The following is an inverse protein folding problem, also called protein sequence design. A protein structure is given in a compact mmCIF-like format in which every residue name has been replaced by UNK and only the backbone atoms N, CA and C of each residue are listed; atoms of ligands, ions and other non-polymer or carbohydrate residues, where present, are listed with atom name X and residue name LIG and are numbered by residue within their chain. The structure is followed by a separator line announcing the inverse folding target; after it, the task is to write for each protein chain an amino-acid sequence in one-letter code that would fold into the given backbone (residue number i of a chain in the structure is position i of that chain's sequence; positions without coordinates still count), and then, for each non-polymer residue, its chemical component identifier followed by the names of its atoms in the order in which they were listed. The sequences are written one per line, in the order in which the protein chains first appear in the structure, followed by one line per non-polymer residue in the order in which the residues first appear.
data_IF_050642871500
#
_entry.id   IF_050642871500
#
_cell.length_a   1.000
_cell.length_b   1.000
_cell.length_c   1.000
_cell.angle_alpha   90.00
_cell.angle_beta   90.00
_cell.angle_gamma   90.00
#
_symmetry.space_group_name_H-M   'P 1'
#
loop_
_entity.id
_entity.type
_entity.pdbx_description
1 polymer ?
#
# COMPACT_ATOMS: atom_id res chain seq x y z
N UNK A 1 -13.23 4.61 31.98
CA UNK A 1 -14.00 3.72 31.82
C UNK A 1 -12.97 2.46 31.46
N UNK A 2 -13.48 1.34 32.06
CA UNK A 2 -12.99 -0.16 31.18
C UNK A 2 -13.08 -0.63 30.84
N UNK A 3 -12.34 -1.88 29.57
CA UNK A 3 -12.71 -2.05 28.12
C UNK A 3 -14.03 -3.11 28.22
N UNK A 4 -15.07 -2.82 29.54
CA UNK A 4 -15.88 -3.45 29.05
C UNK A 4 -17.41 -3.00 29.01
N UNK A 5 -17.35 -1.58 28.69
CA UNK A 5 -18.21 -0.71 28.53
C UNK A 5 -18.94 -1.24 26.91
N UNK A 6 -17.41 -0.92 25.97
CA UNK A 6 -17.75 -1.29 24.67
C UNK A 6 -18.61 -2.06 24.53
N UNK A 7 -18.45 -3.66 24.49
CA UNK A 7 -19.48 -4.47 23.83
C UNK A 7 -20.95 -4.05 24.49
N UNK A 8 -21.12 -3.35 25.78
CA UNK A 8 -22.50 -3.35 25.98
C UNK A 8 -22.98 -2.55 25.67
N UNK A 9 -22.39 -1.37 24.77
CA UNK A 9 -22.97 0.16 24.23
C UNK A 9 -23.20 -0.80 22.74
N UNK A 10 -22.48 -1.41 22.10
CA UNK A 10 -22.37 -2.07 21.03
C UNK A 10 -23.70 -2.60 20.76
N UNK A 11 -23.91 -3.86 21.75
CA UNK A 11 -25.05 -4.84 21.75
C UNK A 11 -26.60 -3.60 21.94
N UNK A 12 -26.47 -2.82 22.71
CA UNK A 12 -27.20 -1.92 22.70
C UNK A 12 -27.96 -1.15 21.67
N UNK A 13 -27.18 -0.53 20.55
CA UNK A 13 -27.00 0.10 19.54
C UNK A 13 -27.87 -1.14 18.34
N UNK A 14 -27.32 -2.02 18.69
CA UNK A 14 -28.07 -3.44 17.34
C UNK A 14 -29.29 -3.64 17.95
N UNK A 15 -29.86 -2.98 19.36
CA UNK A 15 -31.57 -3.03 19.50
C UNK A 15 -32.06 -2.19 19.17
N UNK A 16 -31.50 -1.25 18.67
CA UNK A 16 -32.64 -0.13 17.73
C UNK A 16 -32.70 0.97 18.82
N UNK A 17 -32.54 1.08 19.99
CA UNK A 17 -32.84 1.67 21.29
C UNK A 17 -32.53 3.32 20.81
N UNK A 18 -33.27 4.04 20.68
CA UNK A 18 -32.37 5.65 20.13
C UNK A 18 -32.98 6.84 20.89
N UNK A 19 -32.78 6.28 22.16
CA UNK A 19 -32.81 7.56 23.14
C UNK A 19 -31.53 7.58 24.21
N UNK A 20 -30.74 8.20 23.88
CA UNK A 20 -29.87 8.82 25.15
C UNK A 20 -29.19 10.01 24.77
N UNK A 21 -30.27 10.94 25.64
CA UNK A 21 -29.27 12.20 26.22
C UNK A 21 -27.59 11.89 26.80
N UNK A 22 -26.97 11.68 26.11
CA UNK A 22 -25.43 11.88 27.24
C UNK A 22 -25.39 13.10 27.44
N UNK A 23 -25.79 13.54 28.69
CA UNK A 23 -24.95 14.86 28.98
C UNK A 23 -24.27 14.49 30.25
N UNK A 24 -22.71 14.86 29.41
CA UNK A 24 -21.24 14.50 29.49
C UNK A 24 -21.27 15.92 30.60
N UNK A 25 -21.25 16.04 31.80
CA UNK A 25 -21.03 16.88 32.69
C UNK A 25 -19.54 17.18 32.77
N UNK A 26 -19.08 18.47 32.41
CA UNK A 26 -17.55 18.61 32.50
C UNK A 26 -17.09 18.08 33.48
N UNK A 27 -17.50 18.02 34.95
CA UNK A 27 -17.05 18.07 36.21
C UNK A 27 -15.88 16.68 36.33
N UNK A 28 -17.08 15.46 35.43
CA UNK A 28 -16.50 14.39 35.42
C UNK A 28 -15.51 14.11 34.69
N UNK A 29 -15.16 14.78 33.74
CA UNK A 29 -13.87 14.48 32.44
C UNK A 29 -12.39 14.98 33.67
N UNK A 30 -12.80 15.89 34.15
CA UNK A 30 -11.53 16.92 35.10
C UNK A 30 -11.37 16.34 36.47
N UNK A 31 -12.05 15.64 36.90
CA UNK A 31 -11.79 14.79 38.00
C UNK A 31 -10.71 12.96 37.52
N UNK A 32 -11.21 12.83 36.39
CA UNK A 32 -10.63 11.85 35.61
C UNK A 32 -9.43 11.81 34.89
N UNK A 33 -9.06 13.17 34.92
CA UNK A 33 -7.59 13.74 34.48
C UNK A 33 -6.66 13.94 35.45
N UNK A 34 -7.42 14.70 37.05
CA UNK A 34 -6.40 14.35 38.36
C UNK A 34 -6.45 13.11 39.21
N UNK A 35 -7.44 12.54 39.07
CA UNK A 35 -7.34 11.28 39.73
C UNK A 35 -5.95 10.28 38.82
N UNK A 36 -5.10 10.96 37.93
CA UNK A 36 -4.42 9.51 37.09
C UNK A 36 -2.72 10.41 36.97
N UNK A 37 -2.57 11.51 38.28
CA UNK A 37 -1.33 12.09 38.49
C UNK A 37 -0.98 11.50 39.14
N UNK A 38 -0.20 10.59 38.97
CA UNK A 38 0.76 9.36 40.07
C UNK A 38 2.09 10.85 40.73
N UNK A 39 1.55 10.41 42.23
CA UNK A 39 2.83 11.22 43.12
C UNK A 39 4.15 11.05 42.34
N UNK A 40 4.82 12.34 41.70
CA UNK A 40 5.99 12.22 41.59
C UNK A 40 6.95 11.80 42.79
N UNK A 41 7.03 11.36 43.26
CA UNK A 41 7.93 11.54 44.35
C UNK A 41 9.28 12.30 44.54
N UNK A 42 9.58 12.89 45.20
CA UNK A 42 10.58 13.95 45.13
C UNK A 42 12.13 13.29 44.68
N UNK A 43 12.63 13.53 43.58
CA UNK A 43 13.45 13.09 43.59
C UNK A 43 14.28 13.20 44.41
N UNK A 44 15.17 12.91 45.46
CA UNK A 44 16.17 14.13 46.49
C UNK A 44 17.72 13.91 45.80
N UNK A 45 17.70 14.94 45.45
CA UNK A 45 19.02 15.59 44.69
C UNK A 45 19.90 14.78 45.89
N UNK A 46 20.89 13.55 45.41
CA UNK A 46 22.13 13.13 45.88
C UNK A 46 23.15 14.18 45.02
N UNK A 47 23.50 14.73 45.19
CA UNK A 47 24.49 15.78 45.11
C UNK A 47 25.83 14.98 45.88
N UNK A 48 26.48 14.01 45.44
CA UNK A 48 27.96 13.93 45.61
C UNK A 48 28.39 13.90 43.99
N UNK A 49 29.64 14.95 43.75
CA UNK A 49 30.43 14.85 42.57
C UNK A 49 32.14 14.43 43.66
N UNK A 50 33.01 13.77 43.24
CA UNK A 50 33.39 13.63 42.14
C UNK A 50 34.00 12.15 42.38
N UNK A 51 34.16 11.19 41.08
CA UNK A 51 35.80 11.03 39.86
C UNK A 51 35.00 10.80 39.12
N UNK A 52 36.06 12.04 38.23
CA UNK A 52 35.54 12.09 36.83
C UNK A 52 34.15 12.18 36.03
N UNK A 53 33.81 13.23 35.97
CA UNK A 53 32.57 14.16 34.73
C UNK A 53 32.57 12.74 33.98
N UNK A 54 31.60 11.74 33.75
CA UNK A 54 31.46 11.48 32.96
C UNK A 54 30.91 11.92 31.82
N UNK A 55 31.19 12.53 30.16
CA UNK A 55 30.22 12.94 29.25
C UNK A 55 29.88 11.94 28.72
N UNK A 56 28.79 11.91 28.07
CA UNK A 56 28.60 11.12 26.99
C UNK A 56 29.34 11.17 26.03
N UNK A 57 30.10 12.32 25.13
CA UNK A 57 31.72 12.19 24.59
C UNK A 57 32.47 11.78 25.27
N UNK A 58 32.88 11.18 26.10
CA UNK A 58 33.85 10.74 26.52
C UNK A 58 33.74 9.36 25.95
N UNK A 59 32.70 8.40 25.77
CA UNK A 59 32.34 7.14 25.24
C UNK A 59 32.93 7.19 23.84
N UNK A 60 33.65 5.62 23.83
CA UNK A 60 33.87 5.27 22.39
C UNK A 60 33.00 5.49 21.39
N UNK A 61 33.42 6.19 20.10
CA UNK A 61 32.65 6.32 19.38
C UNK A 61 31.73 4.88 18.74
N UNK A 62 32.09 3.69 18.67
CA UNK A 62 31.99 2.90 18.30
C UNK A 62 30.79 2.16 19.22
N UNK A 63 30.63 2.49 20.65
CA UNK A 63 29.83 2.39 21.36
C UNK A 63 28.65 3.24 21.10
N UNK A 64 28.85 4.79 20.75
CA UNK A 64 27.84 5.61 20.49
C UNK A 64 27.12 4.85 19.09
N UNK A 65 27.80 4.60 18.55
CA UNK A 65 27.12 3.91 16.86
C UNK A 65 26.59 2.89 17.16
N UNK A 66 26.77 1.82 18.24
CA UNK A 66 25.81 0.80 18.08
C UNK A 66 24.59 1.55 18.92
N UNK A 67 24.96 2.14 20.24
CA UNK A 67 24.05 2.91 20.70
C UNK A 67 22.62 3.39 19.66
N UNK A 68 23.18 4.16 18.83
CA UNK A 68 22.24 5.01 17.67
C UNK A 68 22.39 3.67 16.78
N UNK A 69 22.74 3.01 16.64
CA UNK A 69 22.31 1.90 15.43
C UNK A 69 21.07 1.31 15.93
N UNK A 70 21.08 1.11 17.43
CA UNK A 70 19.91 0.00 18.17
C UNK A 70 18.54 1.63 18.00
N UNK A 71 18.66 2.47 17.91
CA UNK A 71 17.39 3.28 18.01
C UNK A 71 16.95 3.04 16.85
N UNK A 72 15.39 3.18 17.00
CA UNK A 72 14.64 3.30 16.05
C UNK A 72 15.09 4.99 14.94
N UNK A 73 14.58 4.75 13.31
CA UNK A 73 15.26 5.71 12.58
C UNK A 73 14.56 7.10 13.37
N UNK A 74 12.87 7.46 13.88
CA UNK A 74 12.48 8.62 14.20
C UNK A 74 12.92 8.39 15.62
N UNK A 75 13.55 7.31 16.25
CA UNK A 75 13.76 7.93 17.70
C UNK A 75 15.60 8.81 17.70
N UNK A 76 16.24 8.19 16.42
CA UNK A 76 17.28 8.51 15.98
C UNK A 76 17.12 10.13 15.65
N UNK A 77 15.67 10.52 15.33
CA UNK A 77 16.21 12.40 15.08
C UNK A 77 16.04 12.96 16.26
N UNK A 78 15.94 12.77 17.19
CA UNK A 78 16.44 13.12 18.38
C UNK A 78 17.65 13.60 18.56
N UNK A 79 18.81 12.51 18.47
CA UNK A 79 19.93 12.50 18.68
C UNK A 79 20.59 13.78 17.55
N UNK A 80 19.62 13.85 16.37
CA UNK A 80 20.05 15.08 15.85
C UNK A 80 20.16 16.69 16.37
N UNK A 81 19.14 17.07 17.18
CA UNK A 81 19.12 18.14 18.48
C UNK A 81 20.10 18.27 19.42
N UNK A 82 20.73 17.18 19.84
CA UNK A 82 21.25 17.33 20.73
C UNK A 82 22.86 18.29 20.81
N UNK A 83 24.05 17.98 19.47
CA UNK A 83 24.87 18.55 19.40
C UNK A 83 25.35 18.14 17.76
N UNK A 84 26.62 18.73 17.03
CA UNK A 84 26.63 18.60 16.51
C UNK A 84 27.92 17.53 15.84
N UNK A 85 28.12 16.89 16.65
CA UNK A 85 29.06 15.54 16.32
C UNK A 85 27.99 14.52 17.10
N UNK A 86 26.77 14.42 17.58
CA UNK A 86 25.73 13.57 17.71
C UNK A 86 24.90 13.96 16.39
N UNK A 87 24.65 14.77 15.47
CA UNK A 87 24.11 15.10 14.63
C UNK A 87 24.27 14.34 13.37
N UNK A 88 26.45 14.29 13.47
CA UNK A 88 26.56 13.94 12.43
C UNK A 88 26.98 12.10 12.33
N UNK A 89 26.75 11.90 13.49
CA UNK A 89 26.90 10.15 14.34
C UNK A 89 25.14 9.80 13.72
N UNK A 90 24.10 10.61 13.80
CA UNK A 90 22.95 10.33 13.90
C UNK A 90 22.87 10.08 11.18
N UNK A 91 23.27 11.27 11.30
CA UNK A 91 23.39 11.05 9.72
C UNK A 91 24.29 10.32 9.03
N UNK A 92 25.70 9.76 9.81
CA UNK A 92 26.33 8.89 8.67
C UNK A 92 25.72 7.41 9.14
N UNK A 93 24.27 6.99 9.83
CA UNK A 93 23.58 5.60 9.81
C UNK A 93 22.16 6.11 9.10
N UNK A 94 22.49 5.89 7.25
CA UNK A 94 21.17 6.62 6.24
C UNK A 94 20.10 5.52 7.02
N UNK A 95 18.73 5.99 7.38
CA UNK A 95 17.68 5.25 7.21
C UNK A 95 16.88 4.67 5.93
N UNK A 96 17.11 3.61 6.16
CA UNK A 96 16.74 2.58 4.96
C UNK A 96 15.75 1.69 5.62
N UNK A 97 14.61 1.60 5.22
CA UNK A 97 13.31 1.02 5.36
C UNK A 97 13.22 0.11 4.65
N UNK A 98 12.62 -1.15 4.93
CA UNK A 98 12.08 -1.87 3.92
C UNK A 98 10.50 -1.37 3.49
N UNK A 99 9.84 -1.37 4.45
CA UNK A 99 8.84 -1.12 3.90
C UNK A 99 8.33 0.47 4.95
N UNK A 100 7.51 1.39 4.64
CA UNK A 100 6.30 2.27 5.02
C UNK A 100 4.85 2.15 5.04
N UNK A 101 4.24 2.08 6.02
CA UNK A 101 2.61 2.28 5.65
C UNK A 101 2.14 3.73 5.93
N UNK A 102 1.85 4.56 4.99
CA UNK A 102 1.37 5.71 5.52
C UNK A 102 -0.70 5.82 5.05
N UNK A 103 -0.95 6.21 5.76
CA UNK A 103 -2.37 6.43 5.39
C UNK A 103 -3.51 7.39 6.23
N UNK A 104 -4.37 7.77 5.78
CA UNK A 104 -5.19 8.76 6.06
C UNK A 104 -6.16 7.96 6.57
N UNK A 105 -7.60 8.77 7.57
CA UNK A 105 -8.39 8.26 8.02
C UNK A 105 -9.59 9.44 7.64
N UNK A 106 -10.76 8.91 7.84
CA UNK A 106 -12.38 9.37 8.12
C UNK A 106 -11.96 10.98 9.23
N UNK A 107 -10.94 11.13 9.86
CA UNK A 107 -11.14 11.80 10.94
C UNK A 107 -10.20 12.84 10.93
N UNK A 108 -9.81 13.00 9.26
CA UNK A 108 -8.60 14.23 9.06
C UNK A 108 -6.96 13.84 10.06
N UNK A 109 -6.92 12.15 10.09
CA UNK A 109 -5.69 11.66 11.19
C UNK A 109 -4.50 10.99 9.87
N UNK A 110 -2.95 11.87 10.00
CA UNK A 110 -2.32 11.06 9.42
C UNK A 110 -1.76 9.87 10.16
N UNK A 111 -1.56 8.50 9.58
CA UNK A 111 -0.89 7.52 10.53
C UNK A 111 -0.06 7.38 9.69
N UNK A 112 1.08 6.80 10.24
CA UNK A 112 2.33 5.89 9.31
C UNK A 112 2.80 4.88 10.43
N UNK A 113 3.33 4.25 9.78
CA UNK A 113 4.16 3.04 10.54
C UNK A 113 5.69 2.30 9.61
N UNK A 114 6.56 2.19 10.42
CA UNK A 114 7.50 1.11 9.33
C UNK A 114 7.84 0.03 9.58
N UNK A 115 7.99 -0.75 8.19
CA UNK A 115 8.41 -2.21 8.76
C UNK A 115 6.75 -3.30 9.25
N UNK A 116 7.36 -4.16 10.05
CA UNK A 116 6.42 -4.47 10.85
C UNK A 116 6.03 -4.48 12.26
N UNK A 117 6.77 -3.10 12.54
CA UNK A 117 6.83 -2.32 13.78
C UNK A 117 5.14 -2.40 14.33
N UNK A 118 4.82 -2.51 15.64
CA UNK A 118 3.90 -2.49 16.32
C UNK A 118 3.48 -0.99 15.88
N UNK A 119 4.50 -0.36 16.63
CA UNK A 119 4.52 1.12 16.64
C UNK A 119 3.83 2.54 15.54
N UNK A 120 2.67 2.57 16.24
CA UNK A 120 2.14 3.63 14.96
C UNK A 120 2.41 5.04 15.52
N UNK A 121 2.60 5.96 14.43
CA UNK A 121 3.01 7.39 14.62
C UNK A 121 1.73 8.39 13.92
N UNK A 122 1.71 9.23 14.60
CA UNK A 122 0.89 10.10 14.71
C UNK A 122 1.09 11.46 13.89
N UNK A 123 0.60 12.28 13.07
CA UNK A 123 0.71 13.77 12.68
C UNK A 123 1.41 14.10 12.06
N UNK A 124 0.90 15.49 10.94
CA UNK A 124 2.03 15.80 9.46
C UNK A 124 3.42 16.00 9.84
N UNK A 125 3.26 16.70 11.30
CA UNK A 125 5.15 17.40 11.22
C UNK A 125 6.01 16.36 11.55
N UNK A 126 5.75 15.21 11.84
CA UNK A 126 6.72 14.16 11.79
C UNK A 126 7.32 13.76 10.66
N UNK A 127 6.14 13.65 10.27
CA UNK A 127 6.76 13.28 8.55
C UNK A 127 7.39 13.82 7.78
N UNK A 128 6.90 15.06 8.04
CA UNK A 128 7.90 15.92 6.67
C UNK A 128 9.41 15.70 7.50
N UNK A 129 9.99 15.86 8.94
CA UNK A 129 10.95 15.57 9.53
C UNK A 129 11.56 14.04 8.92
N UNK A 130 11.01 13.44 8.87
CA UNK A 130 11.68 12.35 8.22
C UNK A 130 12.28 12.01 6.78
N UNK A 131 11.93 12.88 5.64
CA UNK A 131 12.36 13.24 4.40
C UNK A 131 13.66 14.16 4.51
N UNK A 132 13.32 15.00 5.59
CA UNK A 132 14.70 15.42 5.29
C UNK A 132 15.79 15.10 6.13
N UNK A 133 15.69 14.00 6.29
CA UNK A 133 17.35 12.95 6.88
C UNK A 133 17.51 12.83 5.41
N UNK A 134 19.06 13.09 5.28
CA UNK A 134 19.96 12.57 4.56
C UNK A 134 19.97 11.03 4.35
N UNK A 135 19.91 10.83 2.95
CA UNK A 135 19.85 9.21 2.92
C UNK A 135 18.87 8.51 2.94
N UNK A 136 17.29 9.03 3.34
CA UNK A 136 15.98 8.39 3.45
C UNK A 136 15.90 7.30 2.25
N UNK A 137 15.32 6.12 2.85
CA UNK A 137 15.09 5.15 1.44
C UNK A 137 13.86 4.46 1.90
N UNK A 138 12.95 4.27 1.41
CA UNK A 138 11.71 3.08 1.48
C UNK A 138 11.90 2.29 0.54
N UNK A 139 11.94 0.95 0.59
CA UNK A 139 11.53 0.05 -0.75
C UNK A 139 10.01 -0.06 -0.78
N UNK A 140 9.19 -0.42 -0.44
CA UNK A 140 7.69 -0.42 -0.16
C UNK A 140 6.94 0.27 0.54
N UNK A 141 6.50 1.27 -0.27
CA UNK A 141 5.48 2.24 0.46
C UNK A 141 4.08 1.69 0.22
N UNK A 142 3.48 2.09 1.22
CA UNK A 142 1.66 1.57 0.86
C UNK A 142 1.34 3.10 1.46
N UNK A 143 0.41 3.05 0.60
CA UNK A 143 -0.46 4.52 0.80
C UNK A 143 -2.11 4.04 0.89
N UNK A 144 -2.65 4.26 1.73
CA UNK A 144 -4.09 4.05 2.02
C UNK A 144 -4.86 5.53 2.52
N UNK A 145 -5.97 5.37 1.68
CA UNK A 145 -7.21 6.38 1.78
C UNK A 145 -8.30 5.59 2.50
N UNK A 146 -8.68 5.82 3.80
CA UNK A 146 -9.81 4.91 4.34
C UNK A 146 -10.56 6.32 3.89
N UNK A 147 -11.34 6.07 2.79
CA UNK A 147 -13.23 6.51 2.58
C UNK A 147 -13.91 6.18 3.12
N UNK A 148 -14.83 6.87 3.82
CA UNK A 148 -16.27 6.24 4.39
C UNK A 148 -16.25 5.08 5.43
N UNK A 149 -15.66 4.85 6.44
CA UNK A 149 -16.35 4.16 7.60
C UNK A 149 -17.82 4.43 7.85
N UNK A 150 -18.48 3.56 7.30
CA UNK A 150 -20.14 3.50 7.62
C UNK A 150 -21.13 4.75 7.03
N UNK A 151 -22.45 4.55 6.92
CA UNK A 151 -23.14 5.40 6.33
C UNK A 151 -23.64 6.42 7.53
N UNK A 152 -22.87 6.84 8.13
CA UNK A 152 -23.28 7.79 9.44
C UNK A 152 -22.62 9.30 8.84
N UNK A 153 -23.50 10.21 9.54
CA UNK A 153 -23.79 11.14 8.66
C UNK A 153 -22.26 12.35 9.11
N UNK A 154 -21.30 11.72 9.58
CA UNK A 154 -20.01 12.35 9.72
C UNK A 154 -19.33 13.10 7.94
N UNK A 155 -18.99 14.19 8.23
CA UNK A 155 -19.31 15.00 7.17
C UNK A 155 -17.32 14.44 6.38
N UNK A 156 -17.35 14.74 5.16
CA UNK A 156 -16.17 14.25 4.35
C UNK A 156 -15.45 14.92 4.53
N UNK A 157 -13.90 14.10 5.00
CA UNK A 157 -12.37 14.46 5.06
C UNK A 157 -12.29 15.88 3.91
N UNK A 158 -12.03 16.54 4.91
CA UNK A 158 -11.95 17.76 4.24
C UNK A 158 -10.57 18.14 3.67
N UNK A 159 -9.54 16.81 3.54
CA UNK A 159 -8.34 17.18 2.88
C UNK A 159 -7.94 15.43 2.22
N UNK A 160 -7.53 15.23 1.56
CA UNK A 160 -7.09 13.61 1.17
C UNK A 160 -5.54 13.65 1.62
N UNK A 161 -5.50 12.27 1.69
CA UNK A 161 -3.88 12.06 2.09
C UNK A 161 -2.60 12.42 0.93
N UNK A 162 -3.29 13.27 -0.17
CA UNK A 162 -2.10 13.29 -1.50
C UNK A 162 -1.84 15.20 -1.35
N UNK A 163 -2.45 15.68 -0.28
CA UNK A 163 -2.45 16.81 0.10
C UNK A 163 -1.81 17.34 1.48
N UNK A 164 -1.46 15.97 2.23
CA UNK A 164 -1.18 16.27 3.23
C UNK A 164 0.62 15.36 3.00
N UNK A 165 0.88 14.59 1.69
CA UNK A 165 2.11 14.22 1.77
C UNK A 165 2.93 15.32 0.85
N UNK A 166 4.12 15.45 1.35
CA UNK A 166 5.19 16.05 0.50
C UNK A 166 5.82 15.70 -0.93
N UNK A 167 5.47 16.81 -1.73
CA UNK A 167 5.63 16.81 -2.91
C UNK A 167 6.45 15.82 -3.60
N UNK A 168 7.85 15.11 -3.12
CA UNK A 168 8.91 14.39 -3.75
C UNK A 168 9.42 13.84 -2.27
N UNK A 169 8.12 13.28 -1.37
CA UNK A 169 8.75 12.61 -0.46
C UNK A 169 9.45 11.20 -0.51
N UNK A 170 9.42 10.92 -0.87
CA UNK A 170 9.93 9.48 -1.21
C UNK A 170 10.19 8.77 -2.63
N UNK A 171 11.85 8.14 -2.44
CA UNK A 171 12.13 7.41 -3.41
C UNK A 171 11.82 5.58 -2.87
N UNK A 172 10.46 5.15 -3.58
CA UNK A 172 10.24 4.33 -3.13
C UNK A 172 10.30 3.39 -4.75
N UNK A 173 10.32 2.00 -4.24
CA UNK A 173 10.64 0.99 -5.73
C UNK A 173 9.90 0.66 -6.13
N UNK A 174 8.89 0.38 -4.96
CA UNK A 174 7.61 -0.42 -5.16
C UNK A 174 6.54 0.29 -4.51
N UNK A 175 5.02 0.89 -5.19
CA UNK A 175 3.97 1.03 -4.36
C UNK A 175 3.01 0.49 -4.41
N UNK A 176 2.02 0.56 -3.27
CA UNK A 176 0.61 0.09 -2.67
C UNK A 176 -0.57 0.86 -2.52
N UNK A 177 -1.29 0.96 -3.34
CA UNK A 177 -2.44 2.13 -3.23
C UNK A 177 -3.79 1.82 -3.24
N UNK A 178 -4.19 1.81 -1.93
CA UNK A 178 -5.72 1.90 -1.80
C UNK A 178 -6.46 2.97 -1.07
N UNK A 179 -7.16 3.09 -2.69
CA UNK A 179 -7.80 4.79 -2.15
C UNK A 179 -9.39 4.33 -2.96
N UNK A 180 -9.82 5.35 -2.58
CA UNK A 180 -11.75 5.54 -3.14
C UNK A 180 -11.52 5.33 -5.12
N UNK A 181 -10.47 7.17 -5.46
CA UNK A 181 -11.06 7.02 -6.41
C UNK A 181 -9.24 6.98 -7.04
N UNK A 182 -9.48 6.26 -8.38
CA UNK A 182 -8.69 6.67 -9.36
C UNK A 182 -7.75 7.90 -9.37
N UNK A 183 -8.20 9.13 -9.68
CA UNK A 183 -7.73 10.18 -9.54
C UNK A 183 -6.71 10.70 -8.09
N UNK A 184 -7.07 10.02 -7.23
CA UNK A 184 -6.25 10.04 -5.91
C UNK A 184 -5.31 8.87 -6.13
N UNK A 185 -5.47 7.57 -6.65
CA UNK A 185 -4.28 6.82 -7.04
C UNK A 185 -3.25 7.90 -7.68
N UNK A 186 -3.67 8.35 -8.87
CA UNK A 186 -2.66 9.01 -9.64
C UNK A 186 -1.72 10.40 -8.78
N UNK A 187 -2.59 11.05 -8.25
CA UNK A 187 -2.22 11.99 -7.29
C UNK A 187 -1.29 11.72 -6.55
N UNK A 188 -1.46 10.20 -5.54
CA UNK A 188 -0.73 9.52 -4.91
C UNK A 188 0.22 9.01 -5.73
N UNK A 189 0.25 8.24 -6.86
CA UNK A 189 1.57 7.96 -7.62
C UNK A 189 2.69 8.68 -8.04
N UNK A 190 2.19 10.01 -7.94
CA UNK A 190 2.87 11.11 -8.58
C UNK A 190 4.18 11.89 -7.49
N UNK A 191 3.84 11.43 -6.57
CA UNK A 191 4.86 11.63 -5.18
C UNK A 191 6.16 10.55 -5.89
N UNK A 192 6.05 9.67 -6.37
CA UNK A 192 6.77 8.40 -6.41
C UNK A 192 7.79 8.51 -7.86
N UNK A 193 9.25 8.66 -7.73
CA UNK A 193 10.05 9.06 -8.83
C UNK A 193 9.81 8.04 -9.62
N UNK A 194 9.33 8.61 -11.46
CA UNK A 194 9.17 7.63 -12.03
C UNK A 194 10.07 6.21 -12.31
N UNK A 195 11.58 6.87 -12.46
CA UNK A 195 12.54 5.99 -13.12
C UNK A 195 12.53 5.10 -11.68
N UNK A 196 12.98 5.71 -10.67
CA UNK A 196 13.12 4.16 -9.60
C UNK A 196 12.20 3.07 -9.31
N UNK A 197 11.05 3.68 -9.60
CA UNK A 197 9.60 2.62 -9.32
C UNK A 197 10.12 0.85 -10.17
N UNK A 198 10.34 0.05 -9.48
CA UNK A 198 9.67 -0.90 -9.88
C UNK A 198 8.93 -1.77 -9.75
N UNK A 199 7.85 -1.73 -9.17
CA UNK A 199 6.29 -1.87 -9.09
C UNK A 199 5.19 -1.23 -8.78
N UNK A 200 4.36 -1.43 -9.12
CA UNK A 200 2.87 -0.55 -8.87
C UNK A 200 2.04 -1.31 -8.32
N UNK A 201 1.32 -1.54 -7.20
CA UNK A 201 0.20 -2.18 -7.08
C UNK A 201 -1.35 -1.12 -6.59
N UNK A 202 -2.19 -1.71 -7.30
CA UNK A 202 -3.19 -0.90 -6.89
C UNK A 202 -4.55 -1.96 -6.39
N UNK A 203 -5.19 -1.29 -5.55
CA UNK A 203 -6.66 -2.12 -4.93
C UNK A 203 -7.60 -1.50 -5.92
N UNK A 204 -8.97 -1.84 -5.32
CA UNK A 204 -10.11 -1.64 -6.39
C UNK A 204 -10.84 -0.50 -5.77
N UNK A 205 -10.95 0.62 -6.84
CA UNK A 205 -10.92 1.43 -6.64
C UNK A 205 -12.74 2.12 -7.08
N UNK A 206 -13.62 3.12 -6.44
CA UNK A 206 -14.75 2.87 -6.76
C UNK A 206 -15.12 3.32 -8.58
N UNK A 207 -16.59 2.74 -8.55
CA UNK A 207 -16.83 2.83 -9.91
C UNK A 207 -17.48 3.94 -10.40
N UNK A 208 -17.80 5.24 -9.58
CA UNK A 208 -19.13 6.10 -9.95
C UNK A 208 -18.34 7.25 -10.92
N UNK A 209 -17.09 7.24 -10.68
CA UNK A 209 -16.40 8.04 -11.75
C UNK A 209 -16.07 7.60 -13.13
N UNK A 210 -16.85 7.44 -14.80
CA UNK A 210 -16.48 6.82 -15.40
C UNK A 210 -15.17 6.75 -16.25
N UNK A 211 -14.45 6.36 -16.11
CA UNK A 211 -13.28 6.19 -17.43
C UNK A 211 -12.15 7.24 -16.68
N UNK A 212 -11.19 6.58 -16.02
CA UNK A 212 -10.08 7.16 -15.50
C UNK A 212 -8.55 6.35 -15.93
N UNK A 213 -8.76 5.22 -15.60
CA UNK A 213 -7.66 4.60 -16.31
C UNK A 213 -6.46 5.09 -17.43
N UNK A 214 -7.40 5.93 -18.29
CA UNK A 214 -6.61 6.06 -19.66
C UNK A 214 -5.51 7.36 -18.57
N UNK A 215 -5.53 7.85 -17.97
CA UNK A 215 -4.73 8.89 -17.15
C UNK A 215 -3.91 8.32 -16.33
N UNK A 216 -3.94 7.16 -15.97
CA UNK A 216 -3.17 6.20 -14.87
C UNK A 216 -2.30 5.48 -15.88
N UNK A 217 -2.50 5.19 -16.97
CA UNK A 217 -1.55 4.58 -18.11
C UNK A 217 -0.84 5.98 -18.88
N UNK A 218 -1.42 7.29 -18.87
CA UNK A 218 -0.71 8.22 -19.54
C UNK A 218 0.63 8.62 -18.39
N UNK A 219 0.56 8.25 -17.01
CA UNK A 219 1.72 8.37 -15.91
C UNK A 219 2.73 7.83 -16.69
N UNK A 220 3.82 8.99 -16.16
CA UNK A 220 5.24 8.65 -16.36
C UNK A 220 5.77 7.53 -15.57
N UNK A 221 5.18 7.14 -14.31
CA UNK A 221 5.64 6.22 -13.13
C UNK A 221 4.79 4.99 -13.58
N UNK A 222 3.71 5.01 -14.50
CA UNK A 222 3.57 3.62 -15.00
C UNK A 222 4.20 2.86 -16.34
N UNK A 223 4.54 4.31 -16.92
CA UNK A 223 5.46 3.73 -18.12
C UNK A 223 6.60 3.11 -18.31
N UNK A 224 7.21 3.83 -16.91
CA UNK A 224 8.55 3.50 -16.40
C UNK A 224 8.84 1.99 -15.96
N UNK A 225 7.39 1.68 -15.14
CA UNK A 225 7.75 1.04 -14.03
C UNK A 225 7.74 -0.95 -15.02
N UNK A 226 8.13 -1.88 -14.04
CA UNK A 226 8.24 -3.01 -14.81
C UNK A 226 7.43 -4.14 -14.46
N UNK A 227 6.53 -4.04 -13.22
CA UNK A 227 5.53 -4.90 -12.47
C UNK A 227 4.71 -4.08 -12.44
N UNK A 228 3.08 -4.84 -12.45
CA UNK A 228 1.61 -3.86 -12.13
C UNK A 228 1.30 -4.82 -11.84
N UNK A 229 0.42 -4.39 -10.52
CA UNK A 229 -0.83 -5.27 -10.29
C UNK A 229 -2.25 -4.27 -9.89
N UNK A 230 -3.16 -4.37 -10.43
CA UNK A 230 -4.59 -4.16 -10.74
C UNK A 230 -5.30 -4.81 -10.23
N UNK A 231 -6.17 -4.80 -9.03
CA UNK A 231 -6.75 -6.13 -8.11
C UNK A 231 -8.34 -5.91 -8.85
N UNK A 232 -8.70 -5.03 -9.60
CA UNK A 232 -9.44 -4.39 -10.35
C UNK A 232 -9.65 -3.52 -11.50
N UNK A 233 -10.20 -4.23 -12.35
CA UNK A 233 -10.42 -3.09 -14.00
C UNK A 233 -11.58 -3.57 -14.53
N UNK A 234 -12.34 -2.57 -14.47
CA UNK A 234 -13.76 -3.02 -15.04
C UNK A 234 -13.83 -2.82 -16.65
N UNK A 235 -14.54 -2.74 -17.49
CA UNK A 235 -14.51 -3.20 -18.72
C UNK A 235 -13.58 -4.28 -19.28
N UNK A 236 -14.19 -4.80 -20.12
CA UNK A 236 -12.86 -5.97 -20.64
C UNK A 236 -12.98 -4.95 -22.09
N UNK A 237 -11.94 -4.70 -22.47
CA UNK A 237 -11.36 -3.83 -23.66
C UNK A 237 -10.04 -4.42 -23.89
N UNK A 238 -9.88 -5.47 -25.19
CA UNK A 238 -8.29 -5.50 -25.45
C UNK A 238 -7.36 -4.53 -25.73
N UNK A 239 -7.73 -3.62 -26.13
CA UNK A 239 -7.06 -2.52 -26.43
C UNK A 239 -6.57 -1.80 -24.72
N UNK A 240 -7.26 -2.09 -23.96
CA UNK A 240 -6.75 -2.09 -22.86
C UNK A 240 -5.42 -2.85 -22.39
N UNK A 241 -4.89 -4.07 -23.24
CA UNK A 241 -3.77 -4.82 -22.67
C UNK A 241 -2.82 -4.21 -23.30
N UNK A 242 -3.08 -3.38 -24.64
CA UNK A 242 -1.65 -2.67 -24.96
C UNK A 242 -0.75 -1.96 -23.99
N UNK A 243 -1.74 -0.84 -23.26
CA UNK A 243 -0.93 -0.48 -21.82
C UNK A 243 0.30 -1.17 -20.75
N UNK A 244 0.41 -2.62 -21.30
CA UNK A 244 0.78 -3.62 -20.65
C UNK A 244 1.80 -3.98 -21.46
N UNK A 245 2.23 -3.54 -22.57
CA UNK A 245 3.13 -3.69 -23.51
C UNK A 245 4.82 -4.17 -22.77
N UNK A 246 4.82 -3.16 -22.59
CA UNK A 246 6.19 -2.67 -21.52
C UNK A 246 6.88 -3.06 -20.60
N UNK A 247 5.50 -4.03 -19.76
CA UNK A 247 6.02 -4.59 -18.57
C UNK A 247 6.61 -5.74 -18.74
N UNK A 248 7.25 -6.13 -17.78
CA UNK A 248 8.01 -7.64 -17.57
C UNK A 248 7.22 -8.43 -16.95
N UNK A 249 6.01 -8.08 -16.01
CA UNK A 249 4.80 -8.50 -15.37
C UNK A 249 3.98 -8.16 -15.52
N UNK A 250 2.77 -8.69 -15.42
CA UNK A 250 1.74 -7.86 -14.24
C UNK A 250 0.70 -8.94 -14.12
N UNK A 251 -0.32 -7.93 -13.26
CA UNK A 251 -1.60 -9.22 -12.62
C UNK A 251 -2.52 -8.25 -12.46
N UNK A 252 -3.92 -8.60 -13.31
CA UNK A 252 -5.06 -8.27 -13.73
C UNK A 252 -6.27 -8.71 -13.26
N UNK A 253 -7.30 -8.32 -12.40
CA UNK A 253 -8.51 -8.50 -12.48
C UNK A 253 -9.63 -8.36 -13.34
N UNK A 254 -9.54 -8.69 -14.60
CA UNK A 254 -10.80 -8.13 -15.11
C UNK A 254 -12.35 -8.41 -15.04
N UNK A 255 -13.20 -7.48 -15.24
CA UNK A 255 -14.89 -7.94 -15.33
C UNK A 255 -15.13 -7.23 -16.32
N UNK A 256 -16.46 -7.98 -17.13
CA UNK A 256 -16.70 -7.67 -18.24
C UNK A 256 -18.04 -8.39 -18.81
N UNK A 257 -18.19 -8.68 -19.94
CA UNK A 257 -18.95 -9.54 -21.40
C UNK A 257 -17.77 -10.22 -21.54
N UNK A 258 -17.08 -10.84 -21.46
CA UNK A 258 -16.51 -11.78 -22.62
C UNK A 258 -17.14 -12.76 -23.21
N UNK A 259 -16.67 -12.77 -24.37
CA UNK A 259 -16.69 -13.79 -25.63
C UNK A 259 -15.70 -14.55 -26.14
N UNK A 260 -16.55 -16.08 -26.57
CA UNK A 260 -15.18 -16.78 -26.97
C UNK A 260 -13.75 -15.94 -27.88
N UNK A 261 -13.92 -15.32 -29.09
CA UNK A 261 -13.21 -14.45 -29.81
C UNK A 261 -12.17 -13.59 -28.97
N UNK A 262 -12.39 -12.78 -27.59
CA UNK A 262 -11.54 -12.07 -27.10
C UNK A 262 -10.45 -13.07 -26.47
N UNK A 263 -10.76 -14.18 -26.58
CA UNK A 263 -9.28 -15.32 -25.85
C UNK A 263 -8.32 -14.98 -27.08
N UNK A 264 -8.80 -15.35 -27.83
CA UNK A 264 -7.81 -15.21 -29.12
C UNK A 264 -7.25 -13.84 -29.27
N UNK A 265 -7.88 -13.22 -28.76
CA UNK A 265 -7.58 -11.32 -28.85
C UNK A 265 -6.82 -11.60 -28.27
N UNK A 266 -6.64 -11.88 -26.87
CA UNK A 266 -5.99 -11.68 -25.63
C UNK A 266 -4.53 -12.48 -26.06
N UNK A 267 -4.84 -13.46 -26.51
CA UNK A 267 -3.69 -14.84 -26.82
C UNK A 267 -2.36 -13.42 -27.50
N UNK A 268 -3.32 -13.05 -28.76
CA UNK A 268 -2.55 -12.35 -29.82
C UNK A 268 -1.68 -11.16 -29.63
N UNK A 269 -2.79 -10.49 -28.95
CA UNK A 269 -2.26 -8.90 -28.13
C UNK A 269 -0.55 -9.24 -27.51
N UNK A 270 -1.06 -10.49 -26.39
CA UNK A 270 0.16 -10.51 -25.61
C UNK A 270 1.07 -11.27 -25.88
N UNK A 271 1.16 -11.92 -27.27
CA UNK A 271 1.99 -12.46 -27.92
C UNK A 271 3.25 -11.37 -28.63
N UNK A 272 2.80 -10.34 -28.83
CA UNK A 272 3.20 -8.92 -29.38
C UNK A 272 4.04 -8.45 -28.17
N UNK A 273 4.04 -8.48 -26.69
CA UNK A 273 4.98 -7.66 -25.46
C UNK A 273 6.11 -8.42 -25.79
N UNK A 274 7.30 -7.78 -26.29
CA UNK A 274 8.43 -8.47 -26.34
C UNK A 274 9.17 -9.04 -24.90
N UNK A 275 8.90 -7.74 -23.96
CA UNK A 275 9.60 -7.53 -22.53
C UNK A 275 8.64 -8.74 -21.84
N UNK A 276 7.46 -9.27 -21.94
CA UNK A 276 6.57 -10.13 -21.08
C UNK A 276 7.56 -11.33 -21.06
N UNK A 277 7.45 -11.70 -19.34
CA UNK A 277 8.29 -12.61 -18.65
C UNK A 277 6.93 -13.57 -18.17
N UNK A 278 6.02 -12.94 -17.71
CA UNK A 278 4.69 -13.67 -16.84
C UNK A 278 3.36 -12.86 -16.78
N UNK A 279 2.24 -13.07 -16.63
CA UNK A 279 1.28 -12.48 -16.63
C UNK A 279 0.22 -13.41 -16.29
N UNK A 280 -0.71 -12.58 -15.26
CA UNK A 280 -1.84 -13.59 -14.64
C UNK A 280 -3.41 -12.01 -14.77
N UNK A 281 -4.01 -13.10 -15.69
CA UNK A 281 -4.97 -12.49 -15.95
C UNK A 281 -6.46 -13.18 -14.98
N UNK A 282 -7.51 -12.53 -14.35
CA UNK A 282 -8.23 -13.02 -13.07
C UNK A 282 -9.68 -12.06 -14.26
N UNK A 283 -10.63 -12.97 -15.07
CA UNK A 283 -11.62 -13.08 -15.32
C UNK A 283 -12.70 -13.26 -14.67
N UNK A 284 -13.43 -12.25 -14.20
CA UNK A 284 -15.12 -12.23 -13.41
C UNK A 284 -16.01 -11.77 -13.96
N UNK A 285 -16.40 -12.89 -14.72
CA UNK A 285 -17.71 -13.08 -15.63
C UNK A 285 -17.82 -14.30 -16.01
N UNK A 286 -19.25 -14.45 -16.98
CA UNK A 286 -19.69 -16.06 -17.30
C UNK A 286 -19.02 -16.31 -17.87
N UNK A 287 -17.29 -16.09 -18.61
CA UNK A 287 -16.37 -16.57 -18.84
C UNK A 287 -16.17 -18.17 -18.69
N UNK A 288 -16.62 -19.48 -19.21
CA UNK A 288 -16.18 -20.67 -19.14
C UNK A 288 -15.01 -21.45 -19.91
N UNK A 289 -14.62 -22.07 -19.28
CA UNK A 289 -12.85 -23.14 -19.39
C UNK A 289 -13.49 -23.51 -20.57
N UNK A 290 -14.67 -23.93 -21.22
CA UNK A 290 -15.20 -24.90 -22.12
C UNK A 290 -14.92 -24.00 -23.74
N UNK A 291 -15.75 -23.13 -22.93
CA UNK A 291 -15.53 -21.80 -24.55
C UNK A 291 -14.29 -21.55 -24.96
N UNK A 292 -12.85 -21.47 -23.42
CA UNK A 292 -11.37 -21.33 -24.23
C UNK A 292 -11.25 -22.61 -24.82
N UNK A 293 -11.48 -24.11 -24.32
CA UNK A 293 -11.08 -25.37 -24.94
C UNK A 293 -11.64 -25.13 -26.37
N UNK A 294 -12.80 -24.69 -26.40
CA UNK A 294 -13.31 -24.59 -28.31
C UNK A 294 -12.83 -23.46 -28.98
N UNK A 295 -12.64 -22.81 -28.97
CA UNK A 295 -11.27 -21.08 -29.61
C UNK A 295 -10.00 -22.13 -29.57
N UNK A 296 -9.96 -22.80 -28.66
CA UNK A 296 -8.33 -23.59 -28.57
C UNK A 296 -8.58 -24.77 -29.73
N UNK A 297 -9.50 -25.64 -30.20
CA UNK A 297 -9.80 -26.73 -30.73
C UNK A 297 -9.57 -27.75 -29.77
N UNK A 298 -9.53 -28.12 -28.81
CA UNK A 298 -8.77 -28.39 -27.44
C UNK A 298 -10.27 -29.74 -27.63
N UNK A 299 -10.22 -30.67 -27.98
CA UNK A 299 -11.43 -31.79 -26.91
C UNK A 299 -11.90 -31.84 -25.48
N UNK A 300 -13.24 -31.47 -25.34
CA UNK A 300 -13.42 -31.04 -24.11
C UNK A 300 -13.35 -32.51 -23.86
N UNK A 301 -13.27 -33.15 -22.23
CA UNK A 301 -13.42 -34.45 -22.25
C UNK A 301 -14.25 -34.12 -20.97
N UNK A 302 -14.62 -35.35 -21.07
CA UNK A 302 -16.40 -35.85 -20.35
C UNK A 302 -15.81 -35.76 -19.11
N UNK A 303 -16.89 -34.74 -18.24
CA UNK A 303 -16.54 -34.36 -17.07
C UNK A 303 -16.16 -32.82 -16.66
N UNK A 304 -16.06 -32.81 -15.35
CA UNK A 304 -16.11 -31.44 -14.67
C UNK A 304 -14.15 -31.20 -14.95
N UNK A 305 -14.04 -30.03 -15.96
CA UNK A 305 -12.98 -29.53 -16.57
C UNK A 305 -12.31 -28.09 -15.51
N UNK A 306 -11.51 -28.36 -14.83
CA UNK A 306 -10.70 -27.30 -13.13
C UNK A 306 -9.44 -26.62 -14.19
N UNK A 307 -9.01 -27.51 -14.77
CA UNK A 307 -7.75 -27.02 -15.18
C UNK A 307 -7.26 -27.21 -17.05
N UNK A 308 -6.70 -26.34 -17.62
CA UNK A 308 -5.82 -26.86 -18.81
C UNK A 308 -4.90 -25.89 -18.92
N UNK A 309 -4.19 -27.09 -19.49
CA UNK A 309 -2.35 -26.18 -20.43
C UNK A 309 -2.29 -26.06 -21.87
N UNK A 310 -2.36 -25.55 -21.92
CA UNK A 310 -2.06 -24.72 -23.13
C UNK A 310 -0.63 -24.24 -24.02
N UNK A 311 -0.36 -24.90 -24.92
CA UNK A 311 1.32 -23.77 -25.19
C UNK A 311 0.93 -23.42 -26.82
N UNK A 312 1.20 -22.30 -26.94
CA UNK A 312 1.37 -21.42 -28.47
C UNK A 312 2.75 -20.78 -29.13
N UNK A 313 3.36 -21.25 -29.88
CA UNK A 313 4.43 -20.67 -30.76
C UNK A 313 3.65 -19.28 -31.32
N UNK A 314 4.65 -18.52 -30.83
CA UNK A 314 4.62 -17.55 -31.46
C UNK A 314 5.34 -17.54 -32.87
N UNK A 315 4.41 -16.92 -33.83
CA UNK A 315 4.82 -16.64 -35.06
C UNK A 315 6.12 -16.41 -35.73
N UNK A 316 7.17 -16.76 -36.21
CA UNK A 316 8.86 -16.27 -36.57
C UNK A 316 9.47 -16.25 -35.18
N UNK A 317 8.76 -16.82 -34.31
CA UNK A 317 9.52 -16.54 -32.91
C UNK A 317 10.21 -18.00 -32.23
N UNK A 318 11.21 -18.42 -31.66
CA UNK A 318 11.75 -19.32 -31.37
C UNK A 318 10.96 -19.69 -30.05
N UNK A 319 10.30 -18.24 -29.43
CA UNK A 319 9.38 -18.02 -28.22
C UNK A 319 8.09 -18.93 -28.43
N UNK A 320 7.95 -19.20 -26.94
CA UNK A 320 6.11 -19.66 -26.86
C UNK A 320 5.57 -19.25 -25.65
N UNK A 321 4.37 -18.77 -25.78
CA UNK A 321 3.52 -18.63 -24.32
C UNK A 321 3.18 -19.76 -24.29
N UNK A 322 3.25 -20.07 -22.59
CA UNK A 322 2.33 -20.97 -21.87
C UNK A 322 1.70 -20.72 -20.81
N UNK A 323 0.51 -20.99 -21.09
CA UNK A 323 -1.23 -20.39 -20.67
C UNK A 323 -0.95 -22.14 -19.40
N UNK A 324 -1.63 -21.52 -18.63
CA UNK A 324 -2.25 -22.84 -17.20
C UNK A 324 -3.66 -21.85 -16.90
N UNK A 325 -4.51 -22.47 -17.36
CA UNK A 325 -5.73 -22.03 -17.10
C UNK A 325 -6.60 -22.29 -15.99
N UNK A 326 -7.37 -22.24 -15.36
CA UNK A 326 -7.70 -22.53 -13.92
C UNK A 326 -9.13 -22.23 -13.60
N UNK A 327 -9.92 -22.81 -13.34
CA UNK A 327 -11.54 -22.58 -13.39
C UNK A 327 -11.71 -22.37 -11.51
N UNK A 328 -11.92 -21.48 -10.91
CA UNK A 328 -12.40 -20.83 -9.98
C UNK A 328 -13.58 -20.37 -9.34
N UNK A 329 -14.55 -21.61 -9.64
CA UNK A 329 -15.98 -20.66 -9.46
C UNK A 329 -16.12 -19.76 -10.61
N UNK A 330 -17.06 -18.84 -10.11
CA UNK A 330 -17.51 -17.58 -11.14
C UNK A 330 -16.40 -16.88 -11.93
N UNK A 331 -15.04 -17.50 -11.49
CA UNK A 331 -13.76 -16.53 -12.52
C UNK A 331 -13.03 -17.73 -12.76
N UNK A 332 -12.27 -17.63 -14.23
CA UNK A 332 -11.56 -18.20 -14.36
C UNK A 332 -10.00 -17.20 -14.23
N UNK A 333 -8.65 -18.02 -13.92
CA UNK A 333 -7.67 -17.63 -13.63
C UNK A 333 -6.44 -18.06 -14.74
N UNK A 334 -6.26 -17.04 -15.48
CA UNK A 334 -5.11 -17.17 -16.71
C UNK A 334 -3.81 -16.89 -16.26
N UNK A 335 -3.09 -17.50 -15.95
CA UNK A 335 -1.37 -17.44 -16.24
C UNK A 335 -0.89 -17.86 -17.31
N UNK A 336 0.04 -16.87 -17.60
CA UNK A 336 0.48 -17.14 -19.05
C UNK A 336 2.61 -17.09 -18.70
N UNK A 337 2.84 -17.74 -19.25
CA UNK A 337 4.65 -17.60 -19.27
C UNK A 337 4.88 -17.32 -20.61
N UNK A 338 5.89 -16.49 -20.58
CA UNK A 338 6.62 -16.39 -21.65
C UNK A 338 8.13 -17.54 -21.61
N UNK A 339 8.22 -18.07 -22.55
CA UNK A 339 9.58 -19.62 -22.18
C UNK A 339 10.23 -19.72 -23.72
N UNK A 340 11.23 -19.83 -23.74
CA UNK A 340 12.34 -19.57 -24.98
C UNK A 340 12.25 -21.28 -25.62
#
# INVERSE_FOLDING_TARGET
MAYMDYENLYNQLSRGETDFEIELKPEAIVEALVVNTMPMHPVEEIFHVDPGQKNLMNMPVSLMFKIAGNLDPVERTALRSVNKAIKNLADSLPPVFESMSIAWTSCNSLYWKFNDNPTEHFGEGKLEKLSNIPGFKVNNLRLRSYGRCGRTLFNYPKTKLADVLPESFLNAKNVDINVATINDAIQLLSIAKPGDLESIRLWPVDRSEGEHFPKFFNTEQFKKTKNVEILSLQGFDVEVLSNFSHLKSFKIKLSGDFVEEDFLRIRETISTFEDLEKCELRIVSGFQIREICKALGIKIPLGSLKTITHRYQIPESNKCLDFKIESGGPSILMKIMRIR
#
